data_IF_767884988880
#
_entry.id   IF_767884988880
#
_cell.length_a   1.000
_cell.length_b   1.000
_cell.length_c   1.000
_cell.angle_alpha   90.00
_cell.angle_beta   90.00
_cell.angle_gamma   90.00
#
_symmetry.space_group_name_H-M   'P 1'
#
loop_
_entity.id
_entity.type
_entity.pdbx_description
1 polymer ?
#
# COMPACT_ATOMS: atom_id res chain seq x y z
N UNK A 1 -4.99 -10.45 -33.61
CA UNK A 1 -4.85 -11.14 -32.52
C UNK A 1 -6.37 -10.98 -31.45
N UNK A 2 -7.23 -11.56 -31.57
CA UNK A 2 -8.69 -11.16 -31.15
C UNK A 2 -7.99 -11.64 -29.32
N UNK A 3 -9.08 -10.52 -28.68
CA UNK A 3 -8.59 -10.42 -27.36
C UNK A 3 -9.89 -11.43 -26.66
N UNK A 4 -10.46 -12.53 -27.42
CA UNK A 4 -11.46 -13.41 -27.04
C UNK A 4 -11.20 -13.95 -26.15
N UNK A 5 -9.93 -14.27 -25.71
CA UNK A 5 -10.15 -16.07 -24.16
C UNK A 5 -9.89 -15.66 -23.27
N UNK A 6 -9.73 -13.84 -22.80
CA UNK A 6 -8.98 -13.48 -21.23
C UNK A 6 -10.92 -13.22 -20.84
N UNK A 7 -11.78 -13.14 -20.02
CA UNK A 7 -12.90 -12.41 -19.77
C UNK A 7 -12.67 -11.90 -18.34
N UNK A 8 -13.30 -10.34 -18.06
CA UNK A 8 -12.82 -9.73 -16.67
C UNK A 8 -13.19 -10.43 -15.84
N UNK A 9 -13.69 -11.64 -15.51
CA UNK A 9 -13.75 -12.62 -14.75
C UNK A 9 -12.06 -13.18 -14.18
N UNK A 10 -11.59 -13.78 -15.11
CA UNK A 10 -10.12 -14.62 -15.70
C UNK A 10 -9.46 -13.52 -15.44
N UNK A 11 -9.53 -11.88 -15.64
CA UNK A 11 -8.57 -11.25 -15.43
C UNK A 11 -8.16 -11.00 -14.12
N UNK A 12 -9.60 -10.73 -13.42
CA UNK A 12 -9.44 -10.56 -12.27
C UNK A 12 -9.01 -11.54 -11.10
N UNK A 13 -9.49 -12.71 -11.16
CA UNK A 13 -8.59 -13.54 -10.67
C UNK A 13 -7.67 -13.83 -10.68
N UNK A 14 -6.89 -13.54 -12.17
CA UNK A 14 -4.95 -13.64 -12.57
C UNK A 14 -4.77 -12.94 -11.74
N UNK A 15 -5.35 -11.37 -11.18
CA UNK A 15 -4.66 -10.37 -11.03
C UNK A 15 -4.31 -10.27 -9.24
N UNK A 16 -5.19 -11.03 -8.60
CA UNK A 16 -5.48 -11.88 -7.19
C UNK A 16 -4.92 -12.48 -6.95
N UNK A 17 -4.35 -13.48 -7.68
CA UNK A 17 -3.80 -14.83 -7.68
C UNK A 17 -2.17 -14.70 -7.80
N UNK A 18 -1.64 -13.55 -8.87
CA UNK A 18 -0.51 -12.56 -8.67
C UNK A 18 -0.53 -11.82 -7.96
N UNK A 19 -0.87 -10.99 -7.00
CA UNK A 19 -1.16 -10.28 -5.72
C UNK A 19 -0.97 -10.99 -4.64
N UNK A 20 -1.56 -12.43 -4.12
CA UNK A 20 -1.47 -13.49 -3.37
C UNK A 20 0.13 -14.00 -3.22
N UNK A 21 0.51 -14.12 -4.68
CA UNK A 21 1.80 -14.86 -4.87
C UNK A 21 3.15 -14.37 -4.48
N UNK A 22 2.71 -12.36 -5.12
CA UNK A 22 3.33 -11.46 -4.40
C UNK A 22 3.79 -11.20 -3.05
N UNK A 23 2.58 -11.59 -1.93
CA UNK A 23 2.68 -11.06 -0.85
C UNK A 23 2.91 -12.29 -0.03
N UNK A 24 2.75 -13.88 -0.51
CA UNK A 24 3.45 -14.66 0.20
C UNK A 24 4.97 -14.84 -0.18
N UNK A 25 5.84 -14.13 -1.17
CA UNK A 25 7.12 -14.23 -1.19
C UNK A 25 7.53 -12.90 -0.67
N UNK A 26 6.90 -11.61 -0.53
CA UNK A 26 7.66 -10.28 -0.02
C UNK A 26 7.34 -10.43 1.89
N UNK A 27 6.53 -10.96 2.07
CA UNK A 27 6.70 -11.66 3.58
C UNK A 27 7.38 -12.70 3.80
N UNK A 28 7.82 -13.44 2.83
CA UNK A 28 8.92 -14.56 3.33
C UNK A 28 10.26 -13.70 3.13
N UNK A 29 10.41 -12.86 2.46
CA UNK A 29 11.81 -12.00 2.46
C UNK A 29 11.57 -10.88 3.41
N UNK A 30 10.75 -10.63 3.98
CA UNK A 30 10.54 -9.66 5.12
C UNK A 30 10.51 -10.31 6.52
N UNK A 31 10.93 -11.98 6.31
CA UNK A 31 9.93 -12.78 7.44
C UNK A 31 11.41 -11.92 9.09
N UNK A 32 12.35 -11.62 8.35
CA UNK A 32 13.14 -10.93 9.67
C UNK A 32 13.36 -10.10 10.32
N UNK A 33 13.12 -9.18 9.07
CA UNK A 33 12.48 -8.02 10.05
C UNK A 33 11.21 -7.78 10.96
N UNK A 34 10.19 -8.89 10.10
CA UNK A 34 9.15 -8.50 10.70
C UNK A 34 9.14 -9.25 12.03
N UNK A 35 10.21 -9.87 12.26
CA UNK A 35 10.07 -10.82 13.80
C UNK A 35 10.92 -9.76 14.62
N UNK A 36 11.36 -8.85 13.99
CA UNK A 36 12.19 -7.73 15.09
C UNK A 36 11.64 -6.31 14.73
N UNK A 37 10.19 -6.13 14.15
CA UNK A 37 9.91 -4.80 14.08
C UNK A 37 11.30 -3.63 12.90
N UNK A 38 11.96 -4.17 12.36
CA UNK A 38 12.87 -3.95 11.64
C UNK A 38 12.35 -2.78 10.11
N UNK A 39 11.99 -1.71 10.38
CA UNK A 39 11.81 -0.88 9.45
C UNK A 39 12.54 -0.40 8.56
N UNK A 40 12.30 -0.41 7.45
CA UNK A 40 13.24 0.04 6.44
C UNK A 40 13.69 1.31 5.93
N UNK A 41 13.59 2.13 6.70
CA UNK A 41 13.96 3.50 6.62
C UNK A 41 13.00 4.62 7.83
N UNK A 42 13.55 5.70 7.98
CA UNK A 42 13.38 6.47 9.30
C UNK A 42 12.07 6.73 8.69
N UNK A 43 11.44 6.97 7.74
CA UNK A 43 10.04 7.49 7.65
C UNK A 43 8.76 6.75 8.10
N UNK A 44 9.29 5.25 7.57
CA UNK A 44 8.68 4.45 8.35
C UNK A 44 8.41 3.97 9.39
N UNK A 45 9.02 4.50 10.13
CA UNK A 45 8.89 4.86 12.11
C UNK A 45 8.77 5.97 12.18
N UNK A 46 9.07 6.63 11.95
CA UNK A 46 8.42 8.41 12.00
C UNK A 46 6.43 7.98 12.06
N UNK A 47 6.28 7.57 10.69
CA UNK A 47 4.33 6.97 10.05
C UNK A 47 4.25 6.33 11.48
N UNK A 48 4.52 5.23 12.13
CA UNK A 48 3.80 4.42 13.32
C UNK A 48 4.21 5.52 14.33
N UNK A 49 4.91 6.13 14.62
CA UNK A 49 5.13 7.19 15.67
C UNK A 49 3.73 7.66 15.52
N UNK A 50 3.66 8.62 14.25
CA UNK A 50 2.59 9.33 13.52
C UNK A 50 0.80 8.82 14.20
N UNK A 51 0.67 7.71 13.79
CA UNK A 51 -0.17 7.19 14.03
C UNK A 51 -0.62 6.65 15.43
N UNK A 52 0.45 6.18 16.37
CA UNK A 52 0.48 6.27 17.69
C UNK A 52 0.27 7.42 18.29
N UNK A 53 0.60 8.82 18.13
CA UNK A 53 0.25 9.98 18.55
C UNK A 53 -1.43 10.42 18.22
N UNK A 54 -1.52 9.97 17.13
CA UNK A 54 -2.82 10.03 16.89
C UNK A 54 -3.89 9.29 17.86
N UNK A 55 -3.60 8.23 17.84
CA UNK A 55 -4.35 7.01 18.87
C UNK A 55 -4.16 7.54 20.00
N UNK A 56 -3.18 8.32 20.30
CA UNK A 56 -3.06 9.09 21.85
C UNK A 56 -3.62 10.03 21.91
N UNK A 57 -4.43 10.92 21.04
CA UNK A 57 -5.09 12.05 21.83
C UNK A 57 -4.75 12.89 20.80
N UNK A 58 -3.18 13.11 19.87
CA UNK A 58 -2.97 14.10 18.67
C UNK A 58 -4.56 14.27 17.56
N UNK A 59 -4.58 15.53 17.64
CA UNK A 59 -5.51 16.12 16.38
C UNK A 59 -5.19 15.23 14.88
N UNK A 60 -6.46 15.15 14.46
CA UNK A 60 -6.34 14.36 12.75
C UNK A 60 -5.53 15.62 11.99
N UNK A 61 -5.70 16.61 12.46
CA UNK A 61 -5.37 17.69 11.39
C UNK A 61 -3.55 18.32 12.13
N UNK A 62 -3.07 17.28 12.89
CA UNK A 62 -1.90 18.08 13.73
C UNK A 62 -1.04 16.82 12.91
N UNK A 63 -0.24 17.37 12.14
CA UNK A 63 0.92 16.35 11.61
C UNK A 63 2.30 16.20 12.33
N UNK A 64 2.34 17.36 13.26
CA UNK A 64 3.74 18.22 13.80
C UNK A 64 4.39 16.91 14.95
N UNK A 65 5.08 16.47 14.99
CA UNK A 65 6.37 15.35 15.80
C UNK A 65 7.01 16.10 15.93
N UNK A 66 6.64 16.37 17.67
CA UNK A 66 7.20 17.21 18.61
C UNK A 66 7.78 16.40 19.34
N UNK A 67 8.36 15.18 18.92
CA UNK A 67 9.71 14.26 19.09
C UNK A 67 11.50 14.66 18.93
N UNK A 68 10.44 15.77 17.11
CA UNK A 68 11.71 16.00 16.45
C UNK A 68 11.73 17.80 16.61
N UNK A 69 13.10 18.39 17.19
CA UNK A 69 13.12 19.53 17.57
C UNK A 69 12.69 20.27 18.67
N UNK A 70 12.56 19.54 19.83
CA UNK A 70 11.86 20.08 20.99
C UNK A 70 12.45 21.37 21.33
N UNK A 71 11.59 22.58 21.92
CA UNK A 71 9.60 22.07 21.65
C UNK A 71 9.10 22.23 20.69
N UNK A 72 9.46 22.90 19.79
CA UNK A 72 8.82 23.20 18.38
C UNK A 72 8.11 22.69 17.62
N UNK A 73 8.96 20.98 17.37
CA UNK A 73 8.72 20.29 16.45
C UNK A 73 8.86 20.46 15.12
N UNK A 74 8.39 19.25 14.30
CA UNK A 74 8.81 19.43 13.31
C UNK A 74 7.24 18.90 12.19
N UNK A 75 6.88 20.00 11.44
CA UNK A 75 5.75 19.17 10.65
C UNK A 75 5.98 18.29 9.58
N UNK A 76 5.40 17.08 9.48
CA UNK A 76 5.62 15.93 8.30
C UNK A 76 4.59 16.83 6.80
N UNK A 77 5.65 16.77 6.03
CA UNK A 77 4.74 17.18 4.66
C UNK A 77 3.97 16.39 3.90
N UNK A 78 3.96 15.20 4.69
CA UNK A 78 3.02 14.34 3.96
C UNK A 78 1.49 14.02 4.86
N UNK A 79 0.54 13.64 4.20
CA UNK A 79 -1.30 13.63 4.23
C UNK A 79 -1.29 12.40 5.34
N UNK A 80 -2.80 13.04 6.43
CA UNK A 80 -2.72 11.65 7.35
C UNK A 80 -3.56 10.33 6.67
N UNK A 81 -3.98 10.70 5.33
CA UNK A 81 -4.68 9.39 5.00
C UNK A 81 -4.21 8.34 4.41
N UNK A 82 -2.90 8.30 4.81
CA UNK A 82 -2.00 7.20 4.63
C UNK A 82 -1.85 6.64 6.13
N UNK A 83 -2.40 7.10 7.33
CA UNK A 83 -2.78 6.51 8.78
C UNK A 83 -3.90 5.90 8.69
N UNK A 84 -4.82 6.53 8.23
CA UNK A 84 -6.03 5.70 8.07
C UNK A 84 -6.15 3.97 8.15
N UNK A 85 -5.84 3.51 7.36
CA UNK A 85 -5.42 1.89 7.21
C UNK A 85 -4.65 1.19 8.21
N UNK A 86 -3.11 2.02 8.17
CA UNK A 86 -2.80 1.69 9.99
C UNK A 86 -3.56 1.39 10.93
N UNK A 87 -4.13 2.52 11.35
CA UNK A 87 -4.61 3.27 12.35
C UNK A 87 -6.31 2.07 12.51
N UNK A 88 -6.82 1.79 11.36
CA UNK A 88 -8.05 1.21 11.54
C UNK A 88 -7.71 -0.60 11.60
N UNK A 89 -6.20 -1.35 11.24
CA UNK A 89 -6.23 -2.73 11.56
C UNK A 89 -5.18 -2.86 13.17
N UNK A 90 -4.59 -1.66 13.69
CA UNK A 90 -4.11 -1.29 14.98
C UNK A 90 -5.76 -1.83 16.05
N UNK A 91 -6.33 -0.88 15.58
CA UNK A 91 -8.04 -0.52 16.63
C UNK A 91 -8.32 -1.54 16.55
N UNK A 92 -8.59 -2.81 15.13
CA UNK A 92 -9.58 -3.92 14.80
C UNK A 92 -8.53 -5.52 15.79
N UNK A 93 -7.34 -5.04 15.70
CA UNK A 93 -6.45 -6.25 15.89
C UNK A 93 -5.95 -5.87 17.32
N UNK A 94 -5.42 -4.90 18.30
CA UNK A 94 -5.15 -4.77 19.38
C UNK A 94 -5.67 -5.39 20.34
N UNK A 95 -7.55 -5.79 20.52
CA UNK A 95 -7.66 -5.97 21.75
C UNK A 95 -7.79 -7.78 21.65
N UNK A 96 -7.03 -8.57 20.34
CA UNK A 96 -7.24 -10.03 20.44
C UNK A 96 -5.83 -10.23 20.26
N UNK A 97 -4.53 -9.45 19.63
CA UNK A 97 -2.89 -9.54 19.15
C UNK A 97 -2.70 -8.62 20.45
N UNK A 98 -2.99 -8.22 21.34
CA UNK A 98 -1.89 -6.95 22.10
C UNK A 98 -1.40 -6.07 21.08
N UNK A 99 -0.83 -4.95 21.41
CA UNK A 99 -0.77 -3.77 20.73
C UNK A 99 0.54 -4.02 19.91
N UNK A 100 1.58 -4.38 20.38
CA UNK A 100 2.46 -4.91 19.24
C UNK A 100 2.81 -5.34 18.40
N UNK A 101 1.32 -6.70 18.86
CA UNK A 101 1.29 -7.46 17.25
C UNK A 101 0.50 -6.97 16.08
N UNK A 102 -0.35 -6.27 16.79
CA UNK A 102 -1.38 -5.50 15.79
C UNK A 102 -1.20 -4.48 15.31
N UNK A 103 0.24 -3.56 15.66
CA UNK A 103 1.27 -2.58 14.91
C UNK A 103 2.07 -3.41 13.58
N UNK A 104 2.53 -4.49 14.06
CA UNK A 104 3.14 -5.34 13.44
C UNK A 104 2.91 -5.67 12.14
N UNK A 105 1.33 -6.28 12.54
CA UNK A 105 0.48 -6.57 11.50
C UNK A 105 -0.23 -5.52 10.65
N UNK A 106 -0.20 -4.42 11.04
CA UNK A 106 -0.64 -3.72 10.15
C UNK A 106 0.50 -2.60 9.28
N UNK A 107 1.40 -2.93 9.76
CA UNK A 107 2.47 -3.00 9.21
C UNK A 107 3.15 -3.24 8.19
N UNK A 108 2.99 -4.55 8.58
CA UNK A 108 3.11 -6.01 7.37
C UNK A 108 2.03 -5.92 6.37
N UNK A 109 0.93 -5.90 6.46
CA UNK A 109 -0.31 -5.62 5.87
C UNK A 109 -0.37 -4.40 4.87
N UNK A 110 -0.79 -3.57 5.48
CA UNK A 110 -0.94 -2.15 4.68
C UNK A 110 -0.52 -1.87 3.64
N UNK A 111 0.92 -2.07 3.15
CA UNK A 111 1.86 -2.29 2.40
C UNK A 111 1.18 -3.13 0.92
N UNK A 112 0.82 -4.39 1.73
CA UNK A 112 1.11 -5.69 0.58
C UNK A 112 -1.25 -4.79 -0.16
N UNK A 113 -1.73 -3.96 0.54
CA UNK A 113 -2.90 -3.40 0.40
C UNK A 113 -2.50 -2.79 -1.01
N UNK A 114 -2.06 -1.86 -0.73
CA UNK A 114 -1.57 -0.54 -1.46
C UNK A 114 -0.93 -1.46 -2.63
N UNK A 115 0.04 -2.50 -2.80
CA UNK A 115 0.33 -3.82 -3.78
C UNK A 115 -1.04 -3.84 -4.75
N UNK A 116 -2.10 -4.32 -3.93
CA UNK A 116 -3.29 -5.10 -4.50
C UNK A 116 -4.15 -3.92 -5.48
N UNK A 117 -3.90 -2.87 -5.15
CA UNK A 117 -4.86 -1.44 -5.01
C UNK A 117 -3.78 -1.31 -6.64
N UNK A 118 -2.49 -0.78 -6.60
CA UNK A 118 -1.27 -0.66 -7.45
C UNK A 118 -1.82 -1.45 -8.88
N UNK A 119 -2.02 -3.24 -8.52
CA UNK A 119 -1.96 -4.22 -9.85
C UNK A 119 -3.20 -4.12 -10.32
N UNK A 120 -4.19 -3.48 -9.46
CA UNK A 120 -5.65 -3.34 -10.00
C UNK A 120 -5.61 -2.19 -10.58
N UNK A 121 -4.92 -1.14 -10.57
CA UNK A 121 -5.28 -0.10 -10.95
C UNK A 121 -4.39 0.40 -12.37
N UNK A 122 -2.87 -0.86 -12.60
CA UNK A 122 -2.32 -1.14 -13.82
C UNK A 122 -3.11 -1.97 -14.39
N UNK A 123 -3.63 -3.17 -14.30
CA UNK A 123 -4.30 -3.68 -15.14
C UNK A 123 -5.50 -3.30 -15.83
N UNK A 124 -5.86 -1.97 -15.03
CA UNK A 124 -7.36 -1.54 -15.58
C UNK A 124 -6.72 -0.18 -16.42
N UNK A 125 -5.67 0.33 -16.24
CA UNK A 125 -4.89 1.32 -17.33
C UNK A 125 -4.95 0.18 -18.99
N UNK A 126 -3.92 -0.70 -18.65
CA UNK A 126 -3.91 -1.49 -19.73
C UNK A 126 -4.81 -2.07 -20.62
N UNK A 127 -5.80 -2.50 -19.37
CA UNK A 127 -6.93 -3.74 -20.33
C UNK A 127 -7.67 -2.25 -21.11
N UNK A 128 -7.74 -0.79 -20.46
CA UNK A 128 -8.45 0.49 -21.24
C UNK A 128 -7.69 0.48 -22.94
N UNK A 129 -6.60 0.52 -22.62
CA UNK A 129 -5.00 1.01 -23.35
C UNK A 129 -4.97 0.11 -25.00
N UNK A 130 -4.82 -1.31 -24.23
CA UNK A 130 -3.85 -2.62 -24.99
C UNK A 130 -4.80 -3.61 -24.95
N UNK A 131 -6.15 -3.72 -24.26
CA UNK A 131 -6.80 -5.50 -24.15
C UNK A 131 -6.28 -5.77 -22.93
N UNK A 132 -6.84 -7.29 -22.49
CA UNK A 132 -6.95 -7.72 -20.77
C UNK A 132 -5.94 -8.53 -21.10
N UNK A 133 -5.27 -9.16 -22.32
CA UNK A 133 -4.15 -10.25 -22.08
C UNK A 133 -2.87 -8.93 -21.95
N UNK A 134 -2.59 -7.75 -22.82
CA UNK A 134 -1.74 -6.98 -21.65
C UNK A 134 -1.65 -6.94 -20.71
N UNK A 135 -2.91 -6.37 -20.06
CA UNK A 135 -2.84 -6.12 -18.92
C UNK A 135 -2.95 -7.33 -17.91
N UNK A 136 -2.50 -8.36 -17.78
CA UNK A 136 -2.51 -9.68 -16.84
C UNK A 136 -1.09 -9.70 -17.24
N UNK A 137 -0.60 -9.01 -18.39
CA UNK A 137 1.47 -9.29 -18.80
C UNK A 137 1.96 -8.02 -17.68
N UNK A 138 1.19 -6.98 -17.75
CA UNK A 138 1.57 -5.62 -17.29
C UNK A 138 1.64 -6.19 -15.61
N UNK A 139 0.49 -6.65 -15.33
CA UNK A 139 0.22 -6.96 -13.33
C UNK A 139 1.19 -7.79 -12.98
N UNK A 140 1.85 -8.96 -13.75
CA UNK A 140 3.08 -9.79 -13.83
C UNK A 140 4.44 -8.90 -13.58
N UNK A 141 4.60 -8.05 -14.77
CA UNK A 141 5.82 -7.75 -14.74
C UNK A 141 6.13 -6.58 -13.14
N UNK A 142 5.01 -5.59 -12.76
CA UNK A 142 4.72 -5.17 -11.80
C UNK A 142 5.18 -5.83 -10.53
N UNK A 143 4.92 -7.28 -10.69
CA UNK A 143 5.07 -7.78 -9.12
C UNK A 143 6.59 -8.41 -9.37
N UNK A 144 7.33 -8.02 -10.58
CA UNK A 144 8.52 -8.43 -10.51
C UNK A 144 9.94 -7.12 -10.82
N UNK A 145 8.92 -6.12 -10.68
CA UNK A 145 9.57 -4.51 -10.33
C UNK A 145 10.39 -4.19 -9.40
N UNK A 146 11.48 -4.30 -8.89
CA UNK A 146 11.99 -3.73 -7.97
C UNK A 146 11.60 -2.16 -7.25
N UNK A 147 11.45 -1.20 -7.96
CA UNK A 147 11.42 0.03 -7.65
C UNK A 147 9.72 0.10 -7.50
N UNK A 148 8.61 -0.35 -7.76
CA UNK A 148 7.41 -0.66 -7.38
C UNK A 148 7.94 -1.12 -5.76
N UNK A 149 7.95 -2.74 -5.82
CA UNK A 149 8.10 -3.23 -4.67
C UNK A 149 8.73 -2.80 -3.57
N UNK A 150 9.78 -2.28 -3.80
CA UNK A 150 10.63 -1.64 -2.53
C UNK A 150 9.28 -0.62 -1.84
N UNK A 151 8.63 0.19 -2.33
CA UNK A 151 7.37 1.34 -1.98
C UNK A 151 6.25 0.11 -1.27
N UNK A 152 6.32 -1.39 -1.13
CA UNK A 152 5.32 -1.86 -0.84
C UNK A 152 5.86 -3.32 0.02
N UNK A 153 7.28 -3.45 0.05
CA UNK A 153 7.11 -4.58 0.97
C UNK A 153 6.83 -4.25 2.04
N UNK A 154 6.63 -5.49 3.54
CA UNK A 154 6.07 -5.45 4.52
C UNK A 154 7.00 -4.53 5.47
N UNK A 155 6.27 -3.99 6.18
CA UNK A 155 6.68 -2.51 6.92
C UNK A 155 7.30 -1.22 6.05
N UNK A 156 7.22 -1.40 5.17
CA UNK A 156 7.27 -0.10 3.95
C UNK A 156 5.99 0.81 4.21
N UNK A 157 5.70 1.31 5.05
CA UNK A 157 4.62 2.22 5.46
C UNK A 157 4.46 3.65 4.96
N UNK A 158 6.11 4.28 4.56
CA UNK A 158 5.66 5.49 4.02
C UNK A 158 4.94 6.07 2.95
N UNK A 159 4.76 7.12 2.89
CA UNK A 159 3.36 7.85 1.61
C UNK A 159 4.10 7.28 0.46
N UNK A 160 4.98 6.96 -0.47
CA UNK A 160 5.40 6.44 -1.42
C UNK A 160 4.57 5.88 -2.44
N UNK A 161 4.31 4.47 -1.40
CA UNK A 161 3.42 3.73 -1.90
C UNK A 161 2.15 3.84 -2.19
N UNK A 162 1.39 4.41 -1.23
CA UNK A 162 0.23 5.29 -1.43
C UNK A 162 0.04 6.58 -2.53
N UNK A 163 0.88 7.13 -2.71
CA UNK A 163 0.91 8.31 -3.89
C UNK A 163 1.23 7.46 -5.58
N UNK A 164 1.93 6.39 -5.25
CA UNK A 164 2.19 5.11 -6.35
C UNK A 164 0.57 4.89 -6.85
N UNK A 165 -0.03 4.02 -5.50
CA UNK A 165 -1.04 3.38 -5.92
C UNK A 165 -2.53 4.78 -6.28
N UNK A 166 -2.25 5.93 -5.56
CA UNK A 166 -3.56 6.89 -6.32
C UNK A 166 -2.67 7.85 -7.81
N UNK A 167 -1.82 8.29 -7.97
CA UNK A 167 -0.96 7.96 -8.96
C UNK A 167 -1.84 7.66 -10.45
N UNK A 168 -1.60 6.08 -10.56
CA UNK A 168 -2.20 4.81 -11.09
C UNK A 168 -3.75 4.68 -10.66
N UNK A 169 -4.43 4.89 -9.64
CA UNK A 169 -6.05 4.77 -10.11
C UNK A 169 -6.09 6.21 -10.84
N UNK A 170 -5.72 7.85 -10.73
CA UNK A 170 -5.87 8.91 -11.16
C UNK A 170 -5.38 8.80 -13.13
N UNK A 171 -4.84 7.92 -12.81
CA UNK A 171 -4.49 7.69 -14.28
C UNK A 171 -4.75 6.86 -15.14
N UNK A 172 -5.75 6.07 -14.06
CA UNK A 172 -6.60 5.12 -15.22
C UNK A 172 -8.17 5.64 -15.03
N UNK A 173 -8.26 6.63 -14.38
CA UNK A 173 -9.80 7.31 -14.47
C UNK A 173 -9.09 8.37 -16.14
N UNK A 174 -8.62 8.98 -16.01
CA UNK A 174 -8.19 9.54 -17.19
C UNK A 174 -8.53 8.76 -18.68
N UNK A 175 -8.23 7.38 -18.31
CA UNK A 175 -8.79 6.93 -19.64
C UNK A 175 -10.43 5.79 -19.62
N UNK A 176 -10.90 6.38 -18.09
CA UNK A 176 -12.13 5.99 -18.54
C UNK A 176 -13.24 6.29 -19.72
N UNK A 177 -13.91 5.21 -20.13
CA UNK A 177 -14.73 5.57 -21.47
C UNK A 177 -16.41 5.93 -20.91
N UNK A 178 -16.24 6.07 -19.46
CA UNK A 178 -17.85 6.10 -19.28
C UNK A 178 -17.57 7.83 -18.39
N UNK A 179 -16.78 8.72 -18.41
CA UNK A 179 -16.06 9.69 -17.64
C UNK A 179 -17.07 10.56 -17.50
N UNK A 180 -18.31 10.91 -18.30
CA UNK A 180 -19.55 11.52 -17.83
C UNK A 180 -20.72 11.53 -18.06
N UNK A 181 -20.85 9.99 -17.87
CA UNK A 181 -22.26 9.64 -17.56
C UNK A 181 -22.31 9.48 -16.27
#
# INVERSE_FOLDING_TARGET
>A
MTDASLTNARLRLGVFALWLLACAILLYIARANIAGLQMWDPDDYLRLQQVRDWLGGQSFFDITQYRIDPPDGVTMHWSRIGDLPIAALILLLRPVLGPAVAELVAASAVPLLILGGSLSALALITARLAGRRAALVAAMLATTAPLILFHVMPLRIDHHGMQTMFGLFAVAACFDRNALR
#
